data_IF_925319419485
#
_entry.id   IF_925319419485
#
_cell.length_a   1.000
_cell.length_b   1.000
_cell.length_c   1.000
_cell.angle_alpha   90.00
_cell.angle_beta   90.00
_cell.angle_gamma   90.00
#
_symmetry.space_group_name_H-M   'P 1'
#
loop_
_entity.id
_entity.type
_entity.pdbx_description
1 polymer ?
#
# COMPACT_ATOMS: atom_id res chain seq x y z
N UNK A 1 -13.91 -22.73 15.40
CA UNK A 1 -13.30 -22.69 14.92
C UNK A 1 -13.16 -21.94 14.68
N UNK A 2 -13.05 -21.35 14.35
CA UNK A 2 -13.10 -21.14 14.05
C UNK A 2 -12.38 -20.36 13.59
N UNK A 3 -12.32 -20.63 13.42
CA UNK A 3 -11.59 -19.89 13.03
C UNK A 3 -11.55 -19.84 12.39
N UNK A 4 -11.50 -19.62 12.00
CA UNK A 4 -11.50 -19.46 11.14
C UNK A 4 -11.77 -18.29 10.58
N UNK A 5 -12.18 -17.96 10.89
CA UNK A 5 -12.12 -16.92 10.73
C UNK A 5 -12.10 -15.82 10.43
N UNK A 6 -10.97 -16.12 10.65
CA UNK A 6 -10.15 -15.42 10.97
C UNK A 6 -9.63 -15.15 9.78
N UNK A 7 -10.44 -15.41 9.03
CA UNK A 7 -9.53 -15.42 7.55
C UNK A 7 -9.31 -14.22 7.06
N UNK A 8 -9.85 -13.04 8.07
CA UNK A 8 -9.89 -11.91 7.85
C UNK A 8 -7.79 -11.76 7.79
N UNK A 9 -7.16 -11.40 7.23
CA UNK A 9 -5.93 -11.00 7.68
C UNK A 9 -5.63 -9.46 7.85
N UNK A 10 -5.05 -8.97 8.85
CA UNK A 10 -5.08 -7.83 8.97
C UNK A 10 -3.68 -7.33 9.04
N UNK A 11 -2.87 -6.02 8.87
CA UNK A 11 -1.58 -5.93 9.35
C UNK A 11 -1.49 -4.43 9.03
N UNK A 12 0.06 -4.25 9.81
CA UNK A 12 0.22 -2.52 10.02
C UNK A 12 1.40 -2.14 9.05
N UNK A 13 1.64 -1.33 7.67
CA UNK A 13 2.57 -1.30 6.63
C UNK A 13 2.63 0.01 6.74
N UNK A 14 3.82 0.06 6.62
CA UNK A 14 3.97 2.05 6.09
C UNK A 14 3.53 2.25 4.84
N UNK A 15 2.47 3.41 5.00
CA UNK A 15 1.91 4.24 4.14
C UNK A 15 2.44 4.98 3.24
N UNK A 16 2.09 4.71 1.85
CA UNK A 16 2.64 5.72 1.20
C UNK A 16 1.75 6.05 0.25
N UNK A 17 0.82 7.91 0.15
CA UNK A 17 0.29 8.23 -0.24
C UNK A 17 0.56 8.22 -2.15
N UNK A 18 -0.07 8.18 -2.79
CA UNK A 18 0.33 8.58 -4.48
C UNK A 18 -0.28 9.47 -4.99
N UNK A 19 0.25 10.15 -5.46
CA UNK A 19 -0.71 11.55 -6.43
C UNK A 19 -1.09 10.66 -8.41
N UNK A 20 -2.37 10.25 -8.08
CA UNK A 20 -2.47 10.32 -9.86
C UNK A 20 -2.09 8.98 -10.00
N UNK A 21 -1.56 8.21 -9.26
CA UNK A 21 -1.06 6.59 -9.40
C UNK A 21 -2.05 5.62 -9.41
N UNK A 22 -2.37 4.60 -9.54
CA UNK A 22 -2.72 3.50 -8.53
C UNK A 22 -1.84 2.04 -9.64
N UNK A 23 -1.58 1.71 -7.97
CA UNK A 23 -0.87 0.21 -8.52
C UNK A 23 -1.85 -0.66 -8.36
N UNK A 24 -1.78 -1.85 -9.39
CA UNK A 24 -2.58 -3.04 -9.46
C UNK A 24 -2.08 -4.09 -8.94
N UNK A 25 -2.51 -5.05 -8.16
CA UNK A 25 -1.91 -6.65 -8.04
C UNK A 25 -1.51 -7.31 -9.08
N UNK A 26 -0.17 -8.02 -8.83
CA UNK A 26 0.01 -8.69 -9.93
C UNK A 26 0.74 -7.64 -11.23
N UNK A 27 1.23 -6.51 -10.98
CA UNK A 27 1.66 -5.17 -11.82
C UNK A 27 3.20 -4.81 -11.23
N UNK A 28 4.22 -4.33 -12.12
CA UNK A 28 4.97 -4.23 -11.80
C UNK A 28 4.85 -2.69 -12.36
N UNK A 29 5.47 -1.50 -11.83
CA UNK A 29 5.66 -0.43 -11.65
C UNK A 29 6.39 0.61 -11.02
N UNK A 30 7.03 1.93 -11.61
CA UNK A 30 8.00 2.67 -10.72
C UNK A 30 7.86 3.79 -10.33
N UNK A 31 8.01 3.91 -8.86
CA UNK A 31 7.08 5.28 -8.18
C UNK A 31 8.19 6.25 -7.49
N UNK A 32 8.17 7.22 -7.66
CA UNK A 32 8.68 8.35 -7.27
C UNK A 32 8.56 9.05 -6.16
N UNK A 33 9.74 9.07 -4.88
CA UNK A 33 9.31 9.45 -3.94
C UNK A 33 10.18 10.21 -3.44
N UNK A 34 9.68 11.42 -2.76
CA UNK A 34 10.08 12.70 -2.92
C UNK A 34 9.61 13.17 -1.16
N UNK A 35 8.89 12.95 -0.90
CA UNK A 35 8.30 13.40 0.33
C UNK A 35 8.72 12.77 1.81
N UNK A 36 9.15 13.30 2.79
CA UNK A 36 9.65 12.97 4.15
C UNK A 36 8.99 12.25 4.67
N UNK A 37 8.03 12.37 4.61
CA UNK A 37 6.84 11.08 5.41
C UNK A 37 7.33 9.75 4.35
N UNK A 38 6.99 9.97 3.10
CA UNK A 38 6.81 8.54 2.02
C UNK A 38 8.43 7.73 2.32
N UNK A 39 9.40 8.84 2.32
CA UNK A 39 11.13 8.17 2.23
C UNK A 39 11.16 7.75 4.06
N UNK A 40 10.38 8.28 4.83
CA UNK A 40 10.30 7.59 6.07
C UNK A 40 9.92 6.12 6.10
N UNK A 41 8.48 5.97 5.31
CA UNK A 41 7.98 4.59 5.02
C UNK A 41 8.83 3.84 4.38
N UNK A 42 9.58 4.36 3.61
CA UNK A 42 10.56 2.91 2.78
C UNK A 42 11.30 2.79 3.59
N UNK A 43 12.52 3.79 4.18
CA UNK A 43 12.73 3.48 5.08
C UNK A 43 12.67 1.98 6.39
N UNK A 44 11.26 2.46 6.56
CA UNK A 44 10.88 1.48 7.55
C UNK A 44 10.71 0.55 6.99
N UNK A 45 9.62 0.35 5.98
CA UNK A 45 9.81 -1.13 4.89
C UNK A 45 11.06 -1.52 4.92
N UNK A 46 12.25 -1.64 4.57
CA UNK A 46 13.73 -1.41 4.26
C UNK A 46 14.17 -2.54 5.26
N UNK A 47 13.64 -2.02 6.70
CA UNK A 47 13.75 -2.29 7.56
C UNK A 47 13.16 -4.00 8.24
N UNK A 48 12.19 -3.86 7.57
CA UNK A 48 11.19 -4.84 8.12
C UNK A 48 11.36 -6.01 6.66
N UNK A 49 10.00 -5.93 6.08
CA UNK A 49 9.91 -7.34 5.11
C UNK A 49 9.71 -6.65 3.66
N UNK A 50 9.95 -5.54 3.36
CA UNK A 50 10.30 -4.46 2.71
C UNK A 50 8.41 -4.72 1.84
N UNK A 51 7.90 -4.42 2.37
CA UNK A 51 6.05 -4.10 1.68
C UNK A 51 5.64 -2.87 2.38
N UNK A 52 5.16 -1.96 1.55
CA UNK A 52 4.09 -1.05 1.80
C UNK A 52 3.00 -1.08 1.37
N UNK A 53 2.02 -0.05 1.70
CA UNK A 53 0.73 0.19 1.47
C UNK A 53 0.76 1.10 0.91
N UNK A 54 0.51 1.14 -0.66
CA UNK A 54 -0.27 2.63 -1.36
C UNK A 54 -1.46 2.64 -1.94
N UNK A 55 -2.07 3.74 -1.35
CA UNK A 55 -2.93 4.28 -1.68
C UNK A 55 -3.19 5.56 -2.53
N UNK A 56 -4.25 6.20 -3.46
CA UNK A 56 -4.21 7.55 -3.83
C UNK A 56 -4.78 8.40 -3.38
N UNK A 57 -3.90 9.74 -3.28
CA UNK A 57 -4.57 10.75 -2.47
C UNK A 57 -6.15 11.43 -3.28
N UNK A 58 -7.18 11.29 -2.66
CA UNK A 58 -8.45 12.30 -2.94
C UNK A 58 -7.99 13.21 -3.93
N UNK A 59 -6.75 14.21 -3.31
CA UNK A 59 -6.80 15.78 -3.68
C UNK A 59 -5.30 14.97 -3.71
N UNK A 60 -4.56 15.31 -4.91
CA UNK A 60 -3.29 15.56 -5.25
C UNK A 60 -2.48 16.48 -5.01
N UNK A 61 -3.02 17.36 -4.37
CA UNK A 61 -2.10 18.45 -4.27
C UNK A 61 -1.96 18.77 -2.62
N UNK A 62 -2.67 17.65 -1.93
CA UNK A 62 -1.87 17.82 -0.37
C UNK A 62 -0.98 17.54 -0.41
N UNK A 63 -0.25 17.85 0.32
CA UNK A 63 1.54 17.13 0.93
C UNK A 63 1.26 16.84 2.20
N UNK A 64 0.67 16.07 3.10
CA UNK A 64 0.36 15.75 4.00
C UNK A 64 -1.29 15.50 4.14
N UNK A 65 -1.60 14.35 3.41
CA UNK A 65 -3.28 13.98 3.73
C UNK A 65 -3.43 13.26 5.19
N UNK A 66 -4.38 13.44 5.16
CA UNK A 66 -4.60 12.78 6.51
C UNK A 66 -5.55 11.25 5.47
N UNK A 67 -6.59 10.52 7.15
CA UNK A 67 -6.72 8.84 6.61
C UNK A 67 -7.76 9.62 5.83
N UNK A 68 -8.72 10.54 6.04
CA UNK A 68 -9.77 10.75 5.19
C UNK A 68 -9.50 11.56 3.72
N UNK A 69 -8.15 11.80 3.58
CA UNK A 69 -7.61 12.17 2.26
C UNK A 69 -7.50 11.17 0.81
N UNK A 70 -7.55 9.98 1.77
CA UNK A 70 -7.44 8.84 1.01
C UNK A 70 -8.02 8.24 0.71
N UNK A 71 -8.07 7.25 -0.66
CA UNK A 71 -8.63 6.55 -0.87
C UNK A 71 -8.93 4.96 -0.16
N UNK A 72 -9.73 4.36 -0.05
CA UNK A 72 -9.90 3.16 1.16
C UNK A 72 -9.96 1.89 0.27
N UNK A 73 -9.38 1.73 -0.70
CA UNK A 73 -9.06 0.78 -1.38
C UNK A 73 -7.30 0.89 -1.56
N UNK A 74 -6.81 0.02 -1.24
CA UNK A 74 -5.44 0.38 -1.88
C UNK A 74 -4.59 -1.15 -2.63
N UNK A 75 -3.17 -1.05 -2.41
CA UNK A 75 -2.52 -2.32 -2.49
C UNK A 75 -1.50 -2.50 -1.70
N UNK A 76 -1.44 -3.16 -1.12
CA UNK A 76 0.46 -4.14 -0.64
C UNK A 76 1.20 -4.49 -2.09
N UNK A 77 1.97 -3.73 -1.93
CA UNK A 77 3.86 -3.69 -2.97
C UNK A 77 4.87 -4.38 -1.61
N UNK A 78 5.37 -5.15 -2.55
CA UNK A 78 6.64 -5.64 -2.44
C UNK A 78 7.78 -4.52 -3.18
N UNK A 79 8.88 -3.82 -2.60
CA UNK A 79 10.04 -3.27 -3.10
C UNK A 79 10.73 -4.28 -3.12
N UNK A 80 10.84 -3.63 -4.76
CA UNK A 80 11.72 -4.81 -5.71
C UNK A 80 13.03 -4.15 -6.21
N UNK A 81 13.39 -2.34 -6.02
CA UNK A 81 14.73 -2.45 -6.54
C UNK A 81 14.09 -0.81 -6.13
N UNK A 82 15.27 -0.39 -5.65
CA UNK A 82 15.73 1.30 -5.29
C UNK A 82 16.64 1.91 -6.02
N UNK A 83 16.76 3.33 -6.43
CA UNK A 83 17.62 3.80 -7.00
C UNK A 83 17.38 5.35 -6.39
N UNK A 84 17.79 5.88 -6.10
CA UNK A 84 18.26 7.24 -5.78
C UNK A 84 18.60 8.14 -6.77
N UNK A 85 17.81 9.51 -7.49
CA UNK A 85 17.89 10.07 -8.05
C UNK A 85 18.23 11.77 -7.73
N UNK A 86 17.91 12.68 -8.56
CA UNK A 86 18.58 13.73 -8.27
C UNK A 86 17.59 14.64 -7.87
N UNK A 87 17.99 15.64 -6.81
CA UNK A 87 16.86 16.36 -6.16
C UNK A 87 16.45 15.29 -4.95
N UNK A 88 16.47 14.51 -4.14
CA UNK A 88 16.07 14.20 -3.05
C UNK A 88 15.26 13.11 -3.53
N UNK A 89 14.94 12.38 -5.00
CA UNK A 89 14.00 11.89 -5.04
C UNK A 89 14.38 9.88 -4.96
N UNK A 90 14.15 9.46 -4.60
CA UNK A 90 14.25 7.98 -4.80
C UNK A 90 13.17 7.29 -5.87
N UNK A 91 13.60 6.79 -6.45
CA UNK A 91 12.59 5.81 -7.49
C UNK A 91 12.67 4.47 -7.00
N UNK A 92 11.50 4.13 -6.69
CA UNK A 92 11.46 2.29 -6.39
C UNK A 92 10.76 2.01 -7.52
N UNK A 93 11.38 0.43 -7.80
CA UNK A 93 10.40 -0.20 -8.95
C UNK A 93 9.73 -1.18 -7.20
N UNK A 94 8.42 -1.15 -7.65
CA UNK A 94 7.02 -2.11 -6.74
C UNK A 94 6.60 -3.19 -7.46
N UNK A 95 6.12 -3.99 -6.67
CA UNK A 95 5.34 -4.83 -7.66
C UNK A 95 4.00 -5.16 -6.85
N UNK A 96 2.73 -5.35 -7.05
CA UNK A 96 1.88 -5.31 -6.52
C UNK A 96 1.44 -6.64 -6.08
N UNK A 97 1.18 -6.52 -5.15
CA UNK A 97 0.80 -7.98 -4.07
C UNK A 97 -0.50 -8.49 -4.16
N UNK A 98 -1.55 -7.33 -3.53
CA UNK A 98 -2.98 -7.65 -3.38
C UNK A 98 -3.52 -6.82 -2.78
N UNK A 99 -4.74 -6.70 -3.06
CA UNK A 99 -5.64 -5.46 -2.83
C UNK A 99 -5.97 -5.57 -0.94
N UNK A 100 -6.21 -4.07 -0.55
CA UNK A 100 -6.19 -4.12 0.80
C UNK A 100 -7.27 -2.85 1.02
N UNK A 101 -7.86 -3.30 2.40
CA UNK A 101 -8.69 -2.02 2.28
C UNK A 101 -7.86 -1.63 3.30
N UNK A 102 -8.07 0.20 3.84
CA UNK A 102 -7.65 0.91 4.77
C UNK A 102 -8.20 0.83 5.65
N UNK A 103 -7.89 0.40 6.75
CA UNK A 103 -8.95 0.26 8.20
C UNK A 103 -8.99 1.79 9.37
N UNK A 104 -7.26 2.51 8.97
CA UNK A 104 -7.01 3.06 10.13
C UNK A 104 -5.40 3.56 10.11
N UNK A 105 -5.21 4.70 9.52
CA UNK A 105 -3.57 5.75 9.81
C UNK A 105 -3.66 5.99 11.15
N UNK A 106 -2.27 5.38 11.45
CA UNK A 106 -1.74 5.88 12.50
C UNK A 106 -0.76 6.28 12.10
N UNK A 107 -0.10 7.72 13.09
CA UNK A 107 1.11 8.31 12.79
C UNK A 107 1.89 8.00 14.24
N UNK A 108 3.22 8.15 13.68
CA UNK A 108 4.18 7.33 13.95
C UNK A 108 5.07 8.34 13.89
N UNK A 109 5.32 9.11 14.61
CA UNK A 109 6.44 10.02 13.90
C UNK A 109 6.41 10.82 13.03
N UNK A 110 7.06 10.63 11.71
CA UNK A 110 7.24 11.42 10.71
C UNK A 110 6.65 10.69 9.81
N UNK A 111 6.35 9.44 9.88
CA UNK A 111 5.21 9.03 9.04
C UNK A 111 4.29 8.26 8.98
N UNK A 112 3.46 8.08 8.08
CA UNK A 112 2.01 7.47 8.65
C UNK A 112 2.11 5.67 8.79
N UNK A 113 1.45 4.93 9.60
CA UNK A 113 1.30 3.39 9.30
C UNK A 113 -0.12 3.56 8.74
N UNK A 114 -0.24 2.30 7.86
CA UNK A 114 -1.84 1.91 7.33
C UNK A 114 -2.24 0.78 8.31
N UNK A 115 -3.21 0.50 9.04
CA UNK A 115 -3.82 -0.64 9.44
C UNK A 115 -4.69 -1.00 8.13
N UNK A 116 -4.05 -2.33 7.90
CA UNK A 116 -5.07 -2.70 6.64
C UNK A 116 -5.93 -4.30 6.63
N UNK A 117 -6.58 -4.30 6.23
CA UNK A 117 -7.68 -6.10 5.69
C UNK A 117 -6.96 -6.18 4.55
N UNK A 118 -6.84 -7.35 4.21
CA UNK A 118 -6.70 -7.92 2.85
C UNK A 118 -8.08 -8.06 1.98
N UNK A 119 -8.08 -7.57 0.85
CA UNK A 119 -9.64 -7.46 0.22
C UNK A 119 -9.71 -9.11 0.09
N UNK A 120 -11.21 -9.30 0.54
CA UNK A 120 -11.32 -10.68 0.03
C UNK A 120 -11.25 -11.83 -1.02
N UNK A 121 -10.06 -12.43 -0.97
CA UNK A 121 -10.36 -12.72 -2.73
C UNK A 121 -11.27 -14.05 -2.77
N UNK A 122 -11.94 -14.21 -1.62
CA UNK A 122 -12.99 -14.98 -1.97
C UNK A 122 -14.04 -14.56 -2.76
N UNK A 123 -14.28 -13.51 -3.06
CA UNK A 123 -15.29 -12.35 -3.85
C UNK A 123 -14.80 -12.77 -5.25
N UNK A 124 -13.48 -13.45 -5.60
CA UNK A 124 -12.69 -13.68 -6.84
C UNK A 124 -13.50 -15.18 -7.26
N UNK A 125 -13.21 -15.80 -5.81
CA UNK A 125 -12.88 -16.93 -6.48
C UNK A 125 -14.02 -17.66 -6.68
N UNK A 126 -15.15 -17.20 -6.25
CA UNK A 126 -16.63 -17.58 -6.08
C UNK A 126 -16.90 -17.72 -7.58
N UNK A 127 -16.57 -17.21 -8.03
CA UNK A 127 -16.59 -17.11 -9.99
C UNK A 127 -15.72 -18.18 -10.18
N UNK A 128 -14.63 -18.40 -9.83
CA UNK A 128 -13.77 -19.26 -10.22
C UNK A 128 -14.17 -20.32 -10.02
N UNK A 129 -15.12 -20.53 -9.52
CA UNK A 129 -15.44 -21.44 -9.54
C UNK A 129 -16.71 -21.36 -10.32
N UNK A 130 -16.88 -20.97 -10.46
CA UNK A 130 -17.62 -20.73 -11.27
C UNK A 130 -17.48 -20.55 -11.96
N UNK A 131 -17.01 -20.64 -12.18
CA UNK A 131 -16.30 -20.70 -13.06
C UNK A 131 -16.87 -20.85 -13.65
N UNK A 132 -16.67 -21.03 -13.42
CA UNK A 132 -16.10 -21.65 -13.74
C UNK A 132 -16.54 -21.70 -13.53
N UNK A 133 -16.79 -21.22 -13.51
CA UNK A 133 -16.61 -22.08 -13.57
C UNK A 133 -17.04 -22.45 -13.69
#
# INVERSE_FOLDING_TARGET
>A
MNRKQSKQEYAKLPLVPLRGLVVFPNTVVTVDLGRERSLNALKKAMEEDGRLFVTAQRDSTLDHPSETDLYTTGTVVKIRQIAQQPDQVVRVLVEGLYRAILMEVLEAGEMQIAEVAAEEPAAVKLTAERQAS
#
